data_IF_868061896493
#
_entry.id   IF_868061896493
#
_cell.length_a   1.000
_cell.length_b   1.000
_cell.length_c   1.000
_cell.angle_alpha   90.00
_cell.angle_beta   90.00
_cell.angle_gamma   90.00
#
_symmetry.space_group_name_H-M   'P 1'
#
loop_
_entity.id
_entity.type
_entity.pdbx_description
1 polymer ?
#
# COMPACT_ATOMS: atom_id res chain seq x y z
N UNK A 1 -22.97 -8.33 -9.49
CA UNK A 1 -21.55 -7.17 -8.86
C UNK A 1 -20.74 -7.95 -7.66
N UNK A 2 -19.90 -8.71 -7.81
CA UNK A 2 -18.90 -9.40 -7.24
C UNK A 2 -18.87 -8.61 -5.87
N UNK A 3 -19.21 -8.86 -4.70
CA UNK A 3 -19.01 -8.51 -3.17
C UNK A 3 -17.87 -8.96 -2.48
N UNK A 4 -16.31 -8.41 -2.84
CA UNK A 4 -15.24 -9.08 -2.10
C UNK A 4 -15.17 -8.72 -0.75
N UNK A 5 -15.50 -9.58 0.11
CA UNK A 5 -15.03 -9.77 1.55
C UNK A 5 -13.82 -10.40 2.00
N UNK A 6 -12.74 -9.85 2.02
CA UNK A 6 -11.40 -10.63 2.55
C UNK A 6 -11.95 -11.12 4.13
N UNK A 7 -11.91 -12.16 4.49
CA UNK A 7 -11.91 -13.04 5.50
C UNK A 7 -10.69 -14.02 5.27
N UNK A 8 -9.28 -13.27 6.53
CA UNK A 8 -8.71 -14.34 6.46
C UNK A 8 -6.98 -13.68 5.93
N UNK A 9 -6.14 -13.45 6.93
CA UNK A 9 -4.93 -12.70 6.31
C UNK A 9 -5.13 -11.45 5.61
N UNK A 10 -5.15 -10.37 6.24
CA UNK A 10 -4.76 -8.83 6.18
C UNK A 10 -2.97 -8.94 5.61
N UNK A 11 -2.93 -8.58 4.75
CA UNK A 11 -1.41 -8.27 4.02
C UNK A 11 -1.01 -7.44 5.22
N UNK A 12 0.28 -7.79 6.14
CA UNK A 12 0.94 -7.23 6.57
C UNK A 12 1.79 -6.19 6.11
N UNK A 13 1.93 -4.79 6.01
CA UNK A 13 3.57 -4.69 4.70
C UNK A 13 4.27 -4.16 6.04
N UNK A 14 5.78 -4.65 5.85
CA UNK A 14 6.72 -4.58 6.44
C UNK A 14 7.90 -3.76 5.11
N UNK A 15 8.21 -2.66 6.19
CA UNK A 15 8.74 -1.71 4.74
C UNK A 15 10.55 -1.58 5.83
N UNK A 16 11.60 -1.08 4.81
CA UNK A 16 12.60 -1.26 5.31
C UNK A 16 13.47 0.13 4.41
N UNK A 17 14.08 0.94 5.03
CA UNK A 17 14.68 1.93 4.77
C UNK A 17 15.48 1.76 3.58
N UNK A 18 15.37 2.68 2.48
CA UNK A 18 16.64 2.12 1.31
C UNK A 18 17.97 3.48 1.42
N UNK A 19 19.04 2.56 2.05
CA UNK A 19 20.07 3.28 2.57
C UNK A 19 19.89 4.85 3.29
N UNK A 20 20.36 6.10 2.68
CA UNK A 20 20.37 7.15 3.55
C UNK A 20 19.64 8.34 3.61
N UNK A 21 19.17 9.42 3.93
CA UNK A 21 18.00 10.39 3.90
C UNK A 21 19.07 11.39 2.86
N UNK A 22 17.92 11.04 1.91
CA UNK A 22 18.87 12.67 0.79
C UNK A 22 18.35 13.88 2.00
N UNK A 23 19.13 14.91 2.26
CA UNK A 23 19.08 15.95 2.82
C UNK A 23 19.26 17.17 2.26
N UNK A 24 18.34 18.32 2.01
CA UNK A 24 18.62 19.53 1.89
C UNK A 24 17.72 20.97 2.37
N UNK A 25 19.04 21.54 3.34
CA UNK A 25 18.46 22.53 4.13
C UNK A 25 18.50 24.18 3.52
N UNK A 26 17.80 25.09 4.16
CA UNK A 26 17.64 26.39 3.51
C UNK A 26 18.12 26.74 5.49
N UNK A 27 18.37 28.08 5.42
CA UNK A 27 18.61 28.91 7.00
C UNK A 27 17.13 28.47 7.77
N UNK A 28 16.21 28.45 7.43
CA UNK A 28 15.25 28.39 8.21
C UNK A 28 14.14 26.51 8.32
N UNK A 29 14.79 25.79 7.04
CA UNK A 29 14.33 24.34 6.79
C UNK A 29 15.62 23.48 6.31
N UNK A 30 14.89 22.17 6.50
CA UNK A 30 15.81 21.02 6.41
C UNK A 30 14.78 20.19 5.94
N UNK A 31 14.80 20.02 4.68
CA UNK A 31 13.83 18.87 3.65
C UNK A 31 14.69 17.62 3.40
N UNK A 32 13.85 16.10 4.25
CA UNK A 32 14.49 15.36 3.67
C UNK A 32 13.82 14.12 3.25
N UNK A 33 14.14 13.38 2.51
CA UNK A 33 13.66 12.71 1.29
C UNK A 33 14.58 11.35 1.59
N UNK A 34 13.56 10.54 2.27
CA UNK A 34 13.72 9.07 2.80
C UNK A 34 12.96 7.81 1.64
N UNK A 35 13.87 7.28 0.89
CA UNK A 35 12.88 5.93 0.06
C UNK A 35 12.90 4.83 0.96
N UNK A 36 12.03 4.21 0.90
CA UNK A 36 11.56 2.52 1.42
C UNK A 36 11.53 1.46 0.62
N UNK A 37 12.24 0.71 1.09
CA UNK A 37 11.19 -0.53 0.17
C UNK A 37 10.20 -0.98 1.35
N UNK A 38 8.95 -1.71 0.22
CA UNK A 38 7.91 -2.04 0.60
C UNK A 38 7.66 -3.50 0.51
N UNK A 39 8.47 -4.41 1.59
CA UNK A 39 8.20 -6.16 1.49
C UNK A 39 6.83 -6.30 2.03
N UNK A 40 5.85 -6.78 0.86
CA UNK A 40 4.49 -6.98 1.01
C UNK A 40 4.97 -9.29 1.04
N UNK A 41 4.52 -9.10 2.19
CA UNK A 41 4.61 -10.84 1.96
C UNK A 41 3.15 -11.60 1.03
N UNK A 42 3.32 -12.50 0.57
CA UNK A 42 2.43 -12.74 -0.37
C UNK A 42 1.27 -13.14 0.72
N UNK A 43 -0.01 -12.70 0.30
CA UNK A 43 -1.49 -12.95 0.70
C UNK A 43 -2.58 -14.11 0.20
N UNK A 44 -3.48 -14.42 0.75
CA UNK A 44 -3.98 -15.93 0.50
C UNK A 44 -5.52 -14.87 0.86
N UNK A 45 -6.32 -15.07 -0.31
CA UNK A 45 -7.70 -13.76 0.28
C UNK A 45 -8.53 -15.03 -0.48
N UNK A 46 -9.80 -15.26 0.36
CA UNK A 46 -11.50 -15.72 -0.30
C UNK A 46 -12.32 -14.89 -0.61
N UNK A 47 -12.27 -15.41 -1.94
CA UNK A 47 -12.76 -14.02 -2.75
C UNK A 47 -14.75 -14.65 -3.12
N UNK A 48 -15.84 -14.11 -2.09
CA UNK A 48 -16.88 -14.39 -2.60
C UNK A 48 -17.34 -13.55 -3.69
N UNK A 49 -18.18 -14.22 -5.08
CA UNK A 49 -18.78 -13.65 -5.88
C UNK A 49 -19.93 -13.97 -5.66
N UNK A 50 -21.13 -12.86 -5.22
CA UNK A 50 -22.61 -13.03 -5.20
C UNK A 50 -22.95 -12.54 -6.69
N UNK A 51 -23.11 -13.26 -7.75
CA UNK A 51 -23.93 -13.31 -8.64
C UNK A 51 -25.55 -13.74 -8.67
N UNK A 52 -26.33 -12.65 -8.64
CA UNK A 52 -27.97 -13.34 -8.74
C UNK A 52 -28.33 -14.41 -9.93
N UNK A 53 -27.48 -14.59 -10.88
CA UNK A 53 -27.93 -15.17 -11.97
C UNK A 53 -27.21 -16.52 -11.78
N UNK A 54 -25.86 -16.34 -11.69
CA UNK A 54 -25.38 -18.01 -12.06
C UNK A 54 -25.06 -18.61 -10.43
N UNK A 55 -25.68 -18.38 -9.07
CA UNK A 55 -25.31 -18.66 -7.95
C UNK A 55 -23.88 -18.37 -7.46
N UNK A 56 -23.64 -18.98 -5.84
CA UNK A 56 -22.15 -17.96 -5.16
C UNK A 56 -21.38 -18.60 -6.02
N UNK A 57 -20.03 -17.85 -6.19
CA UNK A 57 -18.59 -18.55 -6.15
C UNK A 57 -17.80 -18.20 -5.45
N UNK A 58 -17.08 -19.31 -4.91
CA UNK A 58 -15.78 -18.84 -3.97
C UNK A 58 -14.29 -18.88 -4.76
N UNK A 59 -13.28 -18.32 -5.01
CA UNK A 59 -12.24 -18.87 -5.32
C UNK A 59 -11.02 -18.49 -4.30
N UNK A 60 -10.07 -19.02 -4.05
CA UNK A 60 -8.80 -18.25 -3.42
C UNK A 60 -7.74 -17.39 -4.27
N UNK A 61 -7.43 -16.39 -4.26
CA UNK A 61 -6.52 -15.67 -4.55
C UNK A 61 -5.15 -15.54 -3.96
N UNK A 62 -4.10 -15.67 -4.27
CA UNK A 62 -2.91 -15.29 -4.23
C UNK A 62 -2.28 -13.88 -4.83
N UNK A 63 -2.51 -13.22 -3.82
CA UNK A 63 -1.22 -11.50 -4.01
C UNK A 63 -0.03 -11.97 -4.37
N UNK A 64 0.67 -11.55 -5.56
CA UNK A 64 1.99 -11.72 -5.53
C UNK A 64 2.56 -9.86 -5.75
N UNK A 65 3.70 -10.03 -4.70
CA UNK A 65 4.66 -8.28 -4.49
C UNK A 65 5.66 -9.08 -5.76
N UNK A 66 5.86 -7.86 -6.35
CA UNK A 66 7.08 -7.93 -7.46
C UNK A 66 8.29 -7.13 -6.24
N UNK A 67 9.06 -7.52 -6.07
CA UNK A 67 10.44 -7.26 -5.63
C UNK A 67 10.52 -5.80 -5.66
N UNK A 68 9.77 -5.28 -6.44
CA UNK A 68 10.19 -3.47 -6.66
C UNK A 68 9.56 -2.59 -5.79
N UNK A 69 8.47 -3.23 -5.25
CA UNK A 69 7.82 -2.02 -4.58
C UNK A 69 8.22 -0.93 -3.54
N UNK A 70 8.75 0.09 -3.78
CA UNK A 70 9.28 1.44 -2.84
C UNK A 70 7.81 2.48 -2.70
N UNK A 71 8.01 3.08 -1.46
CA UNK A 71 7.52 4.89 -1.67
C UNK A 71 9.15 5.37 -1.08
N UNK A 72 8.45 6.56 -1.31
CA UNK A 72 9.20 8.00 -0.98
C UNK A 72 8.31 8.83 0.07
N UNK A 73 9.14 9.04 1.28
CA UNK A 73 8.42 10.32 1.96
C UNK A 73 9.61 11.16 2.66
N UNK A 74 9.16 12.19 1.98
CA UNK A 74 9.51 13.59 2.13
C UNK A 74 9.41 14.45 3.49
N UNK A 75 9.94 14.84 4.29
CA UNK A 75 9.56 15.03 5.48
C UNK A 75 10.41 16.76 5.59
N UNK A 76 9.39 17.72 6.24
CA UNK A 76 10.03 18.72 6.09
C UNK A 76 10.52 19.28 7.76
N UNK A 77 11.07 19.69 8.17
CA UNK A 77 11.55 20.15 9.37
C UNK A 77 11.71 21.24 9.74
N UNK A 78 10.28 22.54 9.83
CA UNK A 78 10.88 23.59 10.35
C UNK A 78 11.33 24.44 11.54
N UNK A 79 12.52 24.98 11.34
CA UNK A 79 13.52 25.36 12.42
C UNK A 79 13.16 26.65 12.58
N UNK A 80 12.23 27.64 13.00
CA UNK A 80 12.30 28.68 13.23
C UNK A 80 12.55 29.23 14.67
N UNK A 81 13.23 30.40 15.15
CA UNK A 81 13.11 30.47 16.87
C UNK A 81 12.35 30.04 17.55
N UNK A 82 13.02 28.98 18.36
CA UNK A 82 12.47 28.54 19.63
C UNK A 82 11.17 27.45 19.04
N UNK A 83 11.28 27.01 17.80
CA UNK A 83 10.29 26.19 17.21
C UNK A 83 11.15 25.13 16.83
N UNK A 84 11.20 23.68 16.80
CA UNK A 84 11.20 22.67 15.62
C UNK A 84 10.28 22.00 15.50
N UNK A 85 9.78 21.91 14.83
CA UNK A 85 8.28 21.29 13.82
C UNK A 85 8.84 20.25 13.03
N UNK A 86 8.36 19.27 13.04
CA UNK A 86 8.77 18.07 11.62
C UNK A 86 7.15 17.97 10.96
N UNK A 87 6.71 17.83 10.30
CA UNK A 87 5.66 17.44 8.97
C UNK A 87 6.18 16.54 7.90
N UNK A 88 5.30 15.61 7.60
CA UNK A 88 5.31 14.86 6.29
C UNK A 88 5.04 16.34 5.12
N UNK A 89 5.60 16.44 4.01
CA UNK A 89 5.93 17.40 3.08
C UNK A 89 5.22 16.67 1.58
N UNK A 90 5.47 15.58 1.65
CA UNK A 90 4.89 14.58 0.46
C UNK A 90 5.38 13.45 0.82
N UNK A 91 4.35 12.60 -0.10
CA UNK A 91 4.39 10.86 0.03
C UNK A 91 4.24 10.44 -1.12
N UNK A 92 4.87 9.76 -1.78
CA UNK A 92 4.77 9.21 -3.50
C UNK A 92 5.09 7.46 -3.23
N UNK A 93 3.87 6.48 -3.26
CA UNK A 93 4.11 4.98 -3.79
C UNK A 93 4.23 5.25 -4.69
N UNK A 94 5.35 3.61 -5.47
CA UNK A 94 5.53 3.40 -6.80
C UNK A 94 5.43 1.79 -6.89
N UNK A 95 4.63 1.16 -6.65
CA UNK A 95 4.30 0.13 -6.21
C UNK A 95 3.14 -0.79 -7.13
N UNK A 96 3.55 -1.86 -7.58
CA UNK A 96 2.83 -3.12 -8.44
C UNK A 96 2.39 -4.32 -7.77
N UNK A 97 1.33 -4.90 -7.58
CA UNK A 97 1.38 -6.27 -6.85
C UNK A 97 0.57 -6.61 -7.85
N UNK A 98 0.62 -8.05 -8.76
CA UNK A 98 -0.44 -8.64 -9.42
C UNK A 98 -0.88 -9.63 -8.61
N UNK A 99 -2.35 -10.03 -9.07
CA UNK A 99 -2.99 -11.50 -8.68
C UNK A 99 -3.02 -12.52 -9.11
N UNK A 100 -2.84 -13.62 -8.44
CA UNK A 100 -2.86 -14.63 -9.21
C UNK A 100 -4.22 -15.68 -8.58
N UNK A 101 -5.12 -16.48 -9.36
CA UNK A 101 -5.88 -17.50 -8.68
C UNK A 101 -5.03 -18.60 -8.58
N UNK A 102 -5.35 -19.33 -6.99
CA UNK A 102 -5.60 -20.84 -6.78
C UNK A 102 -5.93 -21.70 -7.49
N UNK A 103 -5.41 -22.73 -7.67
CA UNK A 103 -5.66 -23.92 -8.47
C UNK A 103 -7.11 -24.18 -8.26
N UNK A 104 -7.81 -24.62 -9.73
CA UNK A 104 -8.98 -24.95 -9.59
C UNK A 104 -10.15 -24.21 -9.22
N UNK A 105 -9.98 -22.54 -9.58
CA UNK A 105 -11.11 -21.75 -9.31
C UNK A 105 -12.19 -22.62 -9.53
N UNK A 106 -13.55 -22.17 -9.08
CA UNK A 106 -14.99 -22.26 -9.62
C UNK A 106 -15.18 -20.59 -10.10
N UNK A 107 -15.31 -20.43 -11.29
CA UNK A 107 -15.67 -19.21 -11.80
C UNK A 107 -17.21 -18.99 -12.11
N UNK A 108 -17.73 -18.30 -11.57
CA UNK A 108 -19.06 -17.66 -11.99
C UNK A 108 -19.55 -16.75 -12.96
N UNK A 109 -20.09 -17.21 -14.28
CA UNK A 109 -20.63 -16.46 -15.02
C UNK A 109 -19.57 -16.70 -16.25
N UNK A 110 -19.73 -15.46 -17.32
CA UNK A 110 -19.06 -15.49 -18.58
C UNK A 110 -17.51 -15.21 -18.60
N UNK A 111 -17.11 -14.59 -17.44
CA UNK A 111 -15.83 -14.02 -17.31
C UNK A 111 -14.56 -14.86 -17.35
N UNK A 112 -13.56 -15.04 -18.57
CA UNK A 112 -12.48 -15.67 -18.40
C UNK A 112 -11.72 -15.27 -17.07
N UNK A 113 -10.93 -17.02 -17.22
CA UNK A 113 -9.86 -16.61 -15.67
C UNK A 113 -8.97 -15.11 -15.83
N UNK A 114 -8.15 -15.07 -17.55
CA UNK A 114 -7.46 -14.08 -17.45
C UNK A 114 -8.28 -12.73 -16.84
N UNK A 115 -9.36 -12.38 -17.45
CA UNK A 115 -10.32 -11.01 -17.12
C UNK A 115 -10.79 -10.79 -15.65
N UNK A 116 -10.70 -11.87 -15.13
CA UNK A 116 -10.84 -11.92 -13.64
C UNK A 116 -9.45 -11.33 -12.82
N UNK A 117 -8.48 -12.15 -13.28
CA UNK A 117 -7.37 -11.74 -12.91
C UNK A 117 -6.87 -10.11 -13.07
N UNK A 118 -6.88 -9.87 -14.02
CA UNK A 118 -7.04 -8.21 -14.19
C UNK A 118 -8.13 -7.50 -13.77
N UNK A 119 -9.37 -7.58 -13.33
CA UNK A 119 -10.23 -7.19 -12.73
C UNK A 119 -9.92 -6.72 -11.27
N UNK A 120 -9.68 -8.30 -10.38
CA UNK A 120 -9.15 -8.28 -9.40
C UNK A 120 -7.49 -7.05 -8.74
N UNK A 121 -6.34 -7.36 -9.63
CA UNK A 121 -5.27 -6.71 -9.63
C UNK A 121 -5.62 -5.50 -9.62
N UNK A 122 -6.27 -4.76 -10.61
CA UNK A 122 -6.65 -3.55 -10.78
C UNK A 122 -7.52 -3.11 -9.61
N UNK A 123 -8.50 -3.32 -8.85
CA UNK A 123 -9.00 -3.46 -7.84
C UNK A 123 -8.29 -3.43 -6.39
N UNK A 124 -7.63 -4.43 -6.21
CA UNK A 124 -6.41 -4.79 -5.10
C UNK A 124 -5.27 -3.37 -5.27
N UNK A 125 -4.95 -3.35 -6.60
CA UNK A 125 -4.17 -1.89 -6.77
C UNK A 125 -4.26 -0.31 -6.22
N UNK A 126 -5.90 -0.17 -6.56
CA UNK A 126 -6.51 0.77 -6.15
C UNK A 126 -6.91 0.51 -4.68
N UNK A 127 -7.02 -0.53 -3.97
CA UNK A 127 -7.53 -0.11 -2.32
C UNK A 127 -6.19 -0.06 -1.71
N UNK A 128 -4.93 -0.86 -1.93
CA UNK A 128 -3.10 -0.50 -1.19
C UNK A 128 -3.19 0.65 -1.53
N UNK A 129 -3.21 1.40 -2.71
CA UNK A 129 -2.96 2.86 -2.95
C UNK A 129 -3.29 3.67 -1.85
N UNK A 130 -4.83 3.67 -2.30
CA UNK A 130 -5.45 4.07 -0.98
C UNK A 130 -5.41 4.09 0.59
N UNK A 131 -4.95 2.57 0.81
CA UNK A 131 -4.95 2.64 2.31
C UNK A 131 -3.04 3.05 2.92
N UNK A 132 -2.66 2.93 1.51
CA UNK A 132 -0.86 3.26 1.84
C UNK A 132 -0.85 4.79 2.23
N UNK A 133 -1.84 5.52 0.77
CA UNK A 133 -1.26 7.21 1.03
C UNK A 133 -2.08 7.80 2.10
N UNK A 134 -3.24 7.15 2.41
CA UNK A 134 -3.64 7.41 3.74
C UNK A 134 -3.04 7.43 4.84
N UNK A 135 -2.42 6.06 4.76
CA UNK A 135 -2.23 5.43 6.72
C UNK A 135 -0.58 6.14 6.69
N UNK A 136 -0.02 5.77 6.17
CA UNK A 136 1.61 6.14 5.72
C UNK A 136 1.46 7.82 6.41
N UNK A 137 1.10 8.61 5.33
CA UNK A 137 1.59 9.95 6.51
C UNK A 137 0.71 10.37 7.75
N UNK A 138 0.07 9.90 7.44
CA UNK A 138 -0.80 9.74 9.23
C UNK A 138 0.04 9.77 10.15
N UNK A 139 0.55 8.26 10.57
CA UNK A 139 0.89 7.49 11.28
C UNK A 139 3.03 8.13 11.16
N UNK A 140 3.30 8.58 9.97
CA UNK A 140 4.33 9.36 10.11
C UNK A 140 4.06 10.52 10.48
N UNK A 141 3.12 11.54 10.52
CA UNK A 141 3.08 12.65 11.34
C UNK A 141 2.95 12.52 12.88
N UNK A 142 2.30 11.60 13.53
CA UNK A 142 2.28 10.99 14.16
C UNK A 142 3.64 11.11 15.64
N UNK A 143 4.19 10.15 14.83
CA UNK A 143 5.81 9.76 15.01
C UNK A 143 6.78 11.33 15.03
N UNK A 144 6.77 11.95 14.29
CA UNK A 144 6.77 13.05 14.16
C UNK A 144 6.43 14.39 15.30
N UNK A 145 5.38 14.13 15.68
CA UNK A 145 4.32 14.68 16.58
C UNK A 145 5.52 14.57 18.19
N UNK A 146 5.19 13.53 18.04
CA UNK A 146 6.01 12.49 19.07
C UNK A 146 7.74 13.10 19.78
N UNK A 147 8.53 13.53 18.92
CA UNK A 147 9.66 14.10 18.47
C UNK A 147 10.41 15.10 18.47
N UNK A 148 10.45 15.55 19.62
CA UNK A 148 11.25 16.98 19.46
C UNK A 148 12.61 16.73 19.20
N UNK A 149 13.25 17.72 17.72
CA UNK A 149 14.44 17.91 17.68
C UNK A 149 15.09 19.36 18.33
N UNK A 150 14.80 19.92 18.94
CA UNK A 150 15.14 20.97 19.90
C UNK A 150 15.19 20.60 21.27
#
# INVERSE_FOLDING_TARGET
MATVVPFENIPVYNFTRLGNAVSRATPTQIFLTIPFHLAALDAEYDVFSLDTQDGACNFTVQMMSEDNNQFTLSILLDVVENSCVGKIDSFSVDTYWGMALGPDPVLCGDQSRDQLIRDLTAQHQIGVRAALNTSIPKYANMALEGFSFC
#
